data_IF_842043272678
#
_entry.id   IF_842043272678
#
_cell.length_a   1.000
_cell.length_b   1.000
_cell.length_c   1.000
_cell.angle_alpha   90.00
_cell.angle_beta   90.00
_cell.angle_gamma   90.00
#
_symmetry.space_group_name_H-M   'P 1'
#
loop_
_entity.id
_entity.type
_entity.pdbx_description
1 polymer ?
#
# COMPACT_ATOMS: atom_id res chain seq x y z
N UNK A 1 -21.01 -1.34 39.45
CA UNK A 1 -21.44 -2.10 38.56
C UNK A 1 -21.71 -1.61 37.21
N UNK A 2 -20.94 -0.74 36.11
CA UNK A 2 -21.00 -0.18 35.05
C UNK A 2 -20.66 -1.41 33.99
N UNK A 3 -21.89 -1.24 33.31
CA UNK A 3 -21.62 -2.96 32.41
C UNK A 3 -20.58 -2.60 31.94
N UNK A 4 -20.13 -3.85 31.35
CA UNK A 4 -18.75 -4.07 30.46
C UNK A 4 -19.93 -4.80 29.18
N UNK A 5 -20.07 -3.59 28.71
CA UNK A 5 -20.91 -3.77 27.13
C UNK A 5 -20.09 -2.93 26.45
N UNK A 6 -18.93 -3.00 26.64
CA UNK A 6 -17.64 -2.29 25.93
C UNK A 6 -17.29 -3.55 24.97
N UNK A 7 -17.96 -4.64 25.09
CA UNK A 7 -17.41 -5.79 23.80
C UNK A 7 -18.02 -5.72 22.65
N UNK A 8 -19.19 -5.09 22.25
CA UNK A 8 -19.86 -5.06 21.17
C UNK A 8 -18.82 -4.19 20.10
N UNK A 9 -17.74 -4.56 20.10
CA UNK A 9 -16.87 -3.99 19.06
C UNK A 9 -17.08 -4.70 17.98
N UNK A 10 -17.15 -3.99 16.46
CA UNK A 10 -16.51 -4.85 15.70
C UNK A 10 -15.08 -5.85 15.63
N UNK A 11 -15.06 -6.86 14.92
CA UNK A 11 -13.42 -7.79 15.15
C UNK A 11 -12.96 -7.12 14.14
N UNK A 12 -12.91 -6.35 13.09
CA UNK A 12 -12.38 -5.99 12.52
C UNK A 12 -11.33 -4.73 13.14
N UNK A 13 -11.95 -3.61 14.14
CA UNK A 13 -11.63 -2.97 14.76
C UNK A 13 -10.73 -3.63 16.11
N UNK A 14 -11.20 -4.54 16.48
CA UNK A 14 -9.64 -5.13 17.73
C UNK A 14 -8.72 -5.68 16.44
N UNK A 15 -8.95 -5.90 15.89
CA UNK A 15 -7.98 -6.80 15.08
C UNK A 15 -6.53 -5.41 14.55
N UNK A 16 -7.21 -3.98 14.09
CA UNK A 16 -6.39 -3.08 14.20
C UNK A 16 -5.69 -2.44 15.19
N UNK A 17 -6.67 -2.60 16.67
CA UNK A 17 -6.08 -2.33 17.73
C UNK A 17 -4.95 -3.58 18.34
N UNK A 18 -4.93 -4.56 18.01
CA UNK A 18 -4.62 -5.43 18.63
C UNK A 18 -2.62 -5.53 17.77
N UNK A 19 -2.75 -5.33 16.04
CA UNK A 19 -1.76 -5.13 15.08
C UNK A 19 -0.77 -3.63 16.07
N UNK A 20 -1.52 -2.73 16.58
CA UNK A 20 -0.81 -1.88 16.75
C UNK A 20 0.01 -1.55 18.02
N UNK A 21 -0.98 -2.59 18.58
CA UNK A 21 -0.27 -2.96 20.03
C UNK A 21 0.80 -3.82 19.98
N UNK A 22 1.07 -4.82 19.11
CA UNK A 22 1.73 -5.89 18.59
C UNK A 22 3.27 -4.80 18.19
N UNK A 23 2.74 -3.56 17.08
CA UNK A 23 4.28 -3.04 16.68
C UNK A 23 4.75 -1.47 18.10
N UNK A 24 3.85 -1.62 19.07
CA UNK A 24 4.21 -1.09 20.13
C UNK A 24 5.18 -1.78 20.69
N UNK A 25 4.62 -3.02 21.12
CA UNK A 25 5.30 -3.86 22.15
C UNK A 25 6.81 -5.01 21.53
N UNK A 26 6.61 -4.61 20.44
CA UNK A 26 7.98 -5.54 19.38
C UNK A 26 9.41 -4.39 19.00
N UNK A 27 8.75 -3.31 19.12
CA UNK A 27 9.92 -2.27 19.26
C UNK A 27 10.66 -1.95 20.07
N UNK A 28 12.28 -2.43 20.67
CA UNK A 28 12.85 -2.43 21.73
C UNK A 28 12.67 -0.84 22.26
N UNK A 29 13.22 -0.50 23.52
CA UNK A 29 13.36 0.64 24.25
C UNK A 29 11.54 1.02 23.58
N UNK A 30 11.40 2.46 24.72
CA UNK A 30 10.33 3.43 25.24
C UNK A 30 10.40 4.09 23.55
N UNK A 31 10.53 4.41 22.50
CA UNK A 31 10.11 4.83 21.59
C UNK A 31 8.44 5.63 21.72
N UNK A 32 8.73 6.75 22.71
CA UNK A 32 7.24 7.32 23.00
C UNK A 32 6.60 8.06 21.67
N UNK A 33 7.52 7.93 20.82
CA UNK A 33 6.61 8.06 19.47
C UNK A 33 5.37 7.34 19.00
N UNK A 34 5.94 5.59 18.83
CA UNK A 34 5.01 3.98 18.91
C UNK A 34 4.10 4.14 19.96
N UNK A 35 4.45 4.63 21.53
CA UNK A 35 3.49 4.68 22.28
C UNK A 35 1.84 5.79 21.88
N UNK A 36 2.81 6.32 21.51
CA UNK A 36 1.52 8.13 21.50
C UNK A 36 1.02 7.32 20.17
N UNK A 37 1.41 6.92 19.16
CA UNK A 37 0.34 6.65 17.83
C UNK A 37 -0.75 5.26 18.36
N UNK A 38 -0.22 4.29 19.31
CA UNK A 38 -0.93 3.29 19.70
C UNK A 38 -2.01 3.95 20.74
N UNK A 39 -1.67 4.81 21.49
CA UNK A 39 -2.90 5.86 22.36
C UNK A 39 -3.71 6.85 21.59
N UNK A 40 -3.38 7.05 20.68
CA UNK A 40 -4.23 8.23 19.71
C UNK A 40 -4.94 7.24 18.97
N UNK A 41 -4.98 5.77 18.48
CA UNK A 41 -5.84 5.23 17.90
C UNK A 41 -6.51 4.18 18.82
N UNK A 42 -5.97 4.27 20.26
CA UNK A 42 -6.67 3.41 21.46
C UNK A 42 -7.76 4.82 21.67
N UNK A 43 -7.50 5.90 21.76
CA UNK A 43 -8.36 7.31 22.19
C UNK A 43 -9.49 7.21 20.75
N UNK A 44 -9.02 7.45 19.40
CA UNK A 44 -10.04 7.19 18.89
C UNK A 44 -11.39 5.82 18.65
N UNK A 45 -10.70 4.91 18.46
CA UNK A 45 -11.42 3.64 18.61
C UNK A 45 -12.91 3.57 19.77
N UNK A 46 -12.20 4.67 20.70
CA UNK A 46 -12.39 4.65 22.18
C UNK A 46 -14.21 6.50 21.87
N UNK A 47 -13.70 7.00 20.72
CA UNK A 47 -14.23 8.27 20.71
C UNK A 47 -15.42 8.02 19.37
N UNK A 48 -15.18 6.75 18.60
CA UNK A 48 -16.44 6.36 17.54
C UNK A 48 -17.40 5.54 18.82
N UNK A 49 -17.45 5.51 19.88
CA UNK A 49 -18.71 5.44 20.71
C UNK A 49 -19.02 6.56 21.42
N UNK A 50 -18.18 7.85 21.37
CA UNK A 50 -18.34 8.53 22.62
C UNK A 50 -19.14 9.77 21.70
N UNK A 51 -20.49 10.45 22.67
CA UNK A 51 -21.18 11.63 22.32
C UNK A 51 -19.77 12.21 22.14
N UNK A 52 -19.68 13.66 21.50
CA UNK A 52 -18.06 14.64 21.32
C UNK A 52 -18.45 15.43 22.61
N UNK A 53 -18.22 15.05 23.89
CA UNK A 53 -17.69 16.13 25.08
C UNK A 53 -16.63 15.34 24.90
N UNK A 54 -15.47 16.47 25.77
CA UNK A 54 -14.02 16.58 25.87
C UNK A 54 -14.38 15.27 27.04
N UNK A 55 -13.71 14.49 26.64
CA UNK A 55 -13.28 13.37 27.82
C UNK A 55 -12.58 13.92 29.00
N UNK A 56 -12.58 14.58 30.05
CA UNK A 56 -11.68 14.39 30.90
C UNK A 56 -10.89 13.24 31.11
N UNK A 57 -9.56 13.71 31.42
CA UNK A 57 -8.51 12.42 31.95
C UNK A 57 -8.82 12.20 33.20
N UNK A 58 -9.77 11.18 33.61
CA UNK A 58 -9.53 10.95 35.26
C UNK A 58 -8.36 10.42 35.09
N UNK A 59 -7.70 10.68 36.61
CA UNK A 59 -6.79 10.01 36.91
C UNK A 59 -7.28 8.35 37.16
N UNK A 60 -6.38 7.40 36.09
CA UNK A 60 -7.42 5.79 36.87
C UNK A 60 -6.34 5.23 37.88
N UNK A 61 -6.71 4.82 38.65
CA UNK A 61 -6.22 4.41 40.27
C UNK A 61 -5.84 3.04 39.62
N UNK A 62 -4.57 2.55 40.42
CA UNK A 62 -4.22 1.15 40.60
C UNK A 62 -5.30 -0.03 40.00
N UNK A 63 -6.50 0.01 41.03
CA UNK A 63 -7.25 -0.87 40.88
C UNK A 63 -8.65 -0.80 39.92
N UNK A 64 -8.62 0.37 39.15
CA UNK A 64 -9.34 0.30 38.17
C UNK A 64 -8.39 -0.44 36.34
N UNK A 65 -6.99 -0.04 36.92
CA UNK A 65 -6.46 -0.64 35.94
C UNK A 65 -6.36 -1.70 36.19
N UNK A 66 -5.96 -2.69 37.25
CA UNK A 66 -6.38 -3.94 37.48
C UNK A 66 -7.67 -4.61 36.96
N UNK A 67 -8.63 -3.87 37.33
CA UNK A 67 -9.90 -4.35 36.85
C UNK A 67 -9.72 -4.61 35.08
N UNK A 68 -9.02 -3.59 34.76
CA UNK A 68 -9.26 -3.67 33.46
C UNK A 68 -8.42 -4.74 32.45
N UNK A 69 -7.14 -4.79 33.41
CA UNK A 69 -5.97 -5.70 33.07
C UNK A 69 -6.53 -7.15 32.64
N UNK A 70 -7.52 -7.85 33.31
CA UNK A 70 -7.49 -9.31 33.52
C UNK A 70 -8.72 -9.74 31.94
N UNK A 71 -9.56 -8.83 32.36
CA UNK A 71 -10.59 -8.56 30.36
C UNK A 71 -9.36 -8.48 29.72
N UNK A 72 -8.46 -7.81 29.74
CA UNK A 72 -7.61 -7.23 28.86
C UNK A 72 -6.73 -8.37 28.08
N UNK A 73 -6.25 -9.28 29.26
CA UNK A 73 -5.40 -10.62 28.98
C UNK A 73 -6.37 -11.35 28.40
N UNK A 74 -7.28 -11.72 28.80
CA UNK A 74 -8.32 -13.09 28.13
C UNK A 74 -8.61 -12.69 26.97
N UNK A 75 -8.51 -11.31 26.43
CA UNK A 75 -8.84 -10.55 25.09
C UNK A 75 -7.76 -10.83 23.76
N UNK A 76 -7.12 -10.36 24.46
CA UNK A 76 -5.47 -10.67 23.81
C UNK A 76 -4.58 -11.93 23.42
N UNK A 77 -5.19 -12.80 24.64
CA UNK A 77 -5.21 -14.10 24.43
C UNK A 77 -6.16 -14.67 23.10
N UNK A 78 -7.17 -14.73 23.10
CA UNK A 78 -8.22 -14.62 22.46
C UNK A 78 -7.59 -14.46 21.23
N UNK A 79 -7.52 -12.89 20.77
CA UNK A 79 -6.98 -12.62 19.75
C UNK A 79 -5.89 -12.97 19.38
N UNK A 80 -4.72 -13.25 19.81
CA UNK A 80 -3.67 -14.39 19.53
C UNK A 80 -4.21 -15.52 19.18
N UNK A 81 -4.88 -16.28 19.93
CA UNK A 81 -5.41 -17.83 19.46
C UNK A 81 -6.20 -18.03 18.48
N UNK A 82 -6.31 -16.51 17.78
CA UNK A 82 -6.96 -16.52 16.49
C UNK A 82 -6.46 -15.88 15.45
N UNK A 83 -5.23 -16.13 15.53
CA UNK A 83 -4.59 -15.79 14.43
C UNK A 83 -4.69 -14.25 13.60
N UNK A 84 -5.73 -13.94 13.96
CA UNK A 84 -5.66 -12.40 13.66
C UNK A 84 -5.00 -11.25 13.21
N UNK A 85 -4.04 -11.63 14.20
CA UNK A 85 -2.67 -10.83 14.58
C UNK A 85 -1.70 -10.91 13.79
N UNK A 86 -1.46 -12.19 12.65
CA UNK A 86 -0.62 -12.73 11.09
C UNK A 86 -0.59 -11.53 10.72
N UNK A 87 0.69 -11.07 10.20
CA UNK A 87 0.72 -10.09 8.71
C UNK A 87 1.77 -11.23 8.14
N UNK A 88 1.43 -11.48 6.91
CA UNK A 88 2.04 -12.39 5.77
C UNK A 88 2.85 -11.87 5.71
N UNK A 89 3.30 -10.55 5.53
CA UNK A 89 4.23 -9.92 4.76
C UNK A 89 5.39 -9.97 5.67
N UNK A 90 5.35 -9.57 7.04
CA UNK A 90 6.15 -9.80 7.81
C UNK A 90 6.67 -11.03 7.97
N UNK A 91 6.50 -12.23 8.10
CA UNK A 91 6.49 -13.89 7.91
C UNK A 91 7.81 -13.83 6.74
N UNK A 92 7.15 -13.70 5.68
CA UNK A 92 8.22 -13.59 4.07
C UNK A 92 8.84 -12.57 4.46
N UNK A 93 9.31 -11.96 5.00
CA UNK A 93 10.35 -11.09 5.26
C UNK A 93 10.54 -9.45 3.94
N UNK A 94 9.17 -8.91 3.85
CA UNK A 94 8.89 -8.25 2.55
C UNK A 94 10.26 -7.08 3.30
N UNK A 95 9.92 -6.40 3.73
CA UNK A 95 10.66 -5.40 4.19
C UNK A 95 11.03 -4.39 3.13
N UNK A 96 12.33 -3.70 3.25
CA UNK A 96 12.54 -2.74 2.32
C UNK A 96 13.42 -3.41 0.56
N UNK A 97 12.84 -4.38 0.75
CA UNK A 97 13.51 -5.19 -0.30
C UNK A 97 12.43 -5.11 -1.43
N UNK A 98 13.41 -4.17 -2.44
CA UNK A 98 12.72 -3.42 -3.72
C UNK A 98 12.24 -4.79 -4.76
N UNK A 99 13.06 -5.94 -4.74
CA UNK A 99 12.75 -6.80 -5.82
C UNK A 99 11.44 -7.51 -5.26
N UNK A 100 11.16 -7.53 -4.06
CA UNK A 100 9.95 -8.41 -3.33
C UNK A 100 8.40 -7.73 -3.30
N UNK A 101 8.68 -5.97 -2.71
CA UNK A 101 7.73 -5.19 -2.96
C UNK A 101 7.27 -5.21 -4.10
N UNK A 102 8.37 -5.26 -5.52
CA UNK A 102 8.05 -5.30 -7.00
C UNK A 102 6.98 -6.28 -7.26
N UNK A 103 7.62 -7.67 -6.92
CA UNK A 103 6.60 -8.59 -6.84
C UNK A 103 4.84 -8.73 -6.53
N UNK A 104 5.11 -7.78 -5.41
CA UNK A 104 3.89 -8.18 -4.49
C UNK A 104 3.08 -7.28 -5.68
N UNK A 105 3.35 -6.05 -5.98
CA UNK A 105 2.82 -4.71 -7.07
C UNK A 105 2.52 -5.65 -8.04
N UNK A 106 3.41 -6.05 -9.15
CA UNK A 106 3.03 -6.67 -9.96
C UNK A 106 1.82 -7.75 -10.39
N UNK A 107 1.94 -8.48 -8.99
CA UNK A 107 0.85 -9.63 -8.42
C UNK A 107 -0.77 -8.53 -7.94
N UNK A 108 -0.43 -7.35 -7.90
CA UNK A 108 -1.97 -6.62 -7.60
C UNK A 108 -2.30 -5.52 -8.68
N UNK A 109 -1.70 -5.32 -9.87
CA UNK A 109 -1.67 -4.42 -10.92
C UNK A 109 -1.43 -5.32 -12.63
N UNK A 110 -1.90 -7.45 -12.09
CA UNK A 110 -2.04 -7.80 -12.97
C UNK A 110 -3.64 -8.32 -13.43
N UNK A 111 -4.09 -8.44 -14.07
CA UNK A 111 -5.69 -8.32 -14.72
C UNK A 111 -5.79 -10.21 -14.33
N UNK A 112 -5.29 -10.85 -14.42
CA UNK A 112 -5.01 -12.63 -14.02
C UNK A 112 -4.34 -12.79 -12.86
N UNK A 113 -4.12 -12.06 -12.08
CA UNK A 113 -3.91 -11.94 -10.35
C UNK A 113 -5.09 -12.88 -9.88
N UNK A 114 -4.27 -13.34 -9.02
CA UNK A 114 -5.42 -14.38 -7.88
C UNK A 114 -5.99 -14.06 -6.91
N UNK A 115 -5.70 -12.49 -7.06
CA UNK A 115 -6.42 -11.25 -5.97
C UNK A 115 -7.99 -11.02 -6.49
N UNK A 116 -8.23 -11.38 -7.55
CA UNK A 116 -9.64 -11.61 -8.11
C UNK A 116 -10.15 -10.38 -8.23
N UNK A 117 -9.56 -9.69 -8.38
CA UNK A 117 -9.98 -8.06 -9.08
C UNK A 117 -10.10 -7.37 -10.00
N UNK A 118 -9.40 -8.57 -11.26
CA UNK A 118 -9.60 -8.47 -12.95
C UNK A 118 -8.43 -6.89 -12.75
N UNK A 119 -8.52 -6.38 -13.74
CA UNK A 119 -7.73 -4.63 -13.82
C UNK A 119 -8.02 -3.82 -12.80
N UNK A 120 -9.03 -4.12 -12.13
CA UNK A 120 -9.99 -2.77 -11.25
C UNK A 120 -8.35 -1.87 -10.49
N UNK A 121 -7.44 -2.51 -10.25
CA UNK A 121 -6.41 -1.60 -9.31
C UNK A 121 -5.74 -0.80 -10.41
N UNK A 122 -5.21 -1.33 -11.54
CA UNK A 122 -4.53 -0.87 -12.35
C UNK A 122 -5.88 0.53 -13.07
N UNK A 123 -6.63 0.33 -12.84
CA UNK A 123 -7.86 0.77 -13.32
C UNK A 123 -7.40 2.42 -12.48
N UNK A 124 -7.59 2.06 -11.47
CA UNK A 124 -7.63 2.99 -9.89
C UNK A 124 -6.55 3.30 -10.34
N UNK A 125 -5.04 2.90 -10.37
CA UNK A 125 -4.26 3.57 -10.47
C UNK A 125 -4.25 4.80 -11.53
N UNK A 126 -4.24 4.46 -12.69
CA UNK A 126 -4.76 5.27 -13.94
C UNK A 126 -5.68 6.44 -13.75
N UNK A 127 -6.75 6.17 -12.82
CA UNK A 127 -7.74 7.31 -12.63
C UNK A 127 -7.16 7.85 -12.02
N UNK A 128 -6.53 7.47 -10.91
CA UNK A 128 -5.53 8.81 -9.93
C UNK A 128 -4.85 9.37 -10.77
N UNK A 129 -3.75 8.87 -11.63
CA UNK A 129 -2.84 9.71 -12.32
C UNK A 129 -3.78 10.49 -13.24
N UNK A 130 -5.04 10.26 -14.00
CA UNK A 130 -5.67 10.97 -14.78
C UNK A 130 -5.86 12.33 -14.16
N UNK A 131 -6.16 12.46 -13.01
CA UNK A 131 -6.79 13.71 -12.08
C UNK A 131 -5.59 14.16 -11.18
N UNK A 132 -4.43 13.48 -11.61
CA UNK A 132 -3.21 14.20 -10.48
C UNK A 132 -3.00 15.46 -11.40
N UNK A 133 -2.96 16.84 -10.64
CA UNK A 133 -2.36 18.07 -11.36
C UNK A 133 -0.76 18.35 -11.51
N UNK A 134 0.06 17.38 -10.69
CA UNK A 134 1.68 17.30 -10.55
C UNK A 134 1.71 15.86 -11.99
N UNK A 135 0.88 15.65 -12.25
CA UNK A 135 1.63 14.76 -13.72
C UNK A 135 1.81 15.32 -15.01
N UNK A 136 2.52 15.78 -15.53
CA UNK A 136 3.46 16.13 -17.20
C UNK A 136 2.30 16.32 -18.30
N UNK A 137 1.49 17.61 -18.79
CA UNK A 137 1.11 17.52 -19.67
C UNK A 137 1.21 16.06 -20.84
N UNK A 138 2.63 16.08 -21.66
CA UNK A 138 2.87 15.28 -22.48
C UNK A 138 2.80 13.92 -21.57
N UNK A 139 3.58 13.53 -20.88
CA UNK A 139 3.22 11.98 -19.87
C UNK A 139 1.63 11.56 -20.25
N UNK A 140 0.76 12.35 -19.86
CA UNK A 140 -0.61 12.54 -19.51
C UNK A 140 -1.31 12.19 -20.84
N UNK A 141 -1.17 12.79 -22.15
CA UNK A 141 -1.70 12.53 -23.31
C UNK A 141 -1.29 10.53 -24.04
N UNK A 142 0.25 10.87 -23.37
CA UNK A 142 1.18 9.63 -23.85
C UNK A 142 -0.28 8.52 -23.36
N UNK A 143 -0.04 8.76 -22.00
CA UNK A 143 -0.27 7.13 -20.86
C UNK A 143 -1.51 6.91 -21.26
N UNK A 144 -1.90 5.30 -20.70
CA UNK A 144 -3.03 4.46 -20.99
C UNK A 144 -4.02 4.98 -20.47
N UNK A 145 -5.06 5.51 -20.52
CA UNK A 145 -6.66 5.84 -20.44
C UNK A 145 -7.21 4.60 -19.43
N UNK A 146 -8.15 5.33 -18.31
CA UNK A 146 -8.65 4.78 -17.32
C UNK A 146 -10.04 4.37 -18.87
N UNK A 147 -10.10 2.91 -18.43
CA UNK A 147 -11.79 2.17 -19.27
C UNK A 147 -10.76 1.82 -20.36
N UNK A 148 -9.48 2.04 -20.88
CA UNK A 148 -8.84 1.25 -22.17
C UNK A 148 -8.39 -0.16 -21.29
N UNK A 149 -8.32 -0.42 -20.33
CA UNK A 149 -7.30 -1.05 -19.62
C UNK A 149 -8.28 -2.29 -18.84
N UNK A 150 -9.66 -1.38 -18.66
CA UNK A 150 -11.10 -2.43 -17.93
C UNK A 150 -10.75 -3.23 -18.81
N UNK A 151 -10.98 -3.86 -20.25
CA UNK A 151 -11.59 -4.95 -20.89
C UNK A 151 -10.14 -5.50 -21.43
N UNK A 152 -8.87 -5.12 -21.52
CA UNK A 152 -7.83 -5.18 -22.12
C UNK A 152 -7.45 -6.77 -21.64
N UNK A 153 -6.64 -7.71 -21.79
CA UNK A 153 -5.75 -8.85 -21.73
C UNK A 153 -3.93 -8.21 -21.45
N UNK A 154 -4.04 -7.83 -20.09
CA UNK A 154 -2.59 -7.55 -19.95
C UNK A 154 -2.33 -8.79 -18.92
N UNK A 155 -0.23 -8.29 -18.95
CA UNK A 155 0.13 -9.19 -18.44
C UNK A 155 1.22 -8.70 -17.31
N UNK A 156 1.68 -8.76 -15.96
CA UNK A 156 2.25 -7.93 -15.31
C UNK A 156 3.82 -8.61 -14.98
N UNK A 157 5.04 -8.49 -15.58
CA UNK A 157 6.07 -9.12 -15.03
C UNK A 157 7.41 -8.35 -14.26
N UNK A 158 7.79 -8.86 -13.37
CA UNK A 158 9.03 -8.31 -12.69
C UNK A 158 10.37 -8.37 -13.32
N UNK A 159 11.32 -7.90 -13.54
CA UNK A 159 12.60 -8.09 -13.97
C UNK A 159 12.76 -8.35 -15.30
N UNK A 160 11.87 -7.46 -16.32
CA UNK A 160 11.41 -7.77 -17.25
C UNK A 160 12.59 -7.34 -18.66
N UNK A 161 12.75 -8.14 -19.34
CA UNK A 161 14.01 -8.04 -20.83
C UNK A 161 13.14 -7.38 -21.55
N UNK A 162 12.59 -6.58 -21.98
CA UNK A 162 11.43 -5.94 -22.91
C UNK A 162 12.23 -6.39 -24.50
N UNK A 163 13.59 -5.52 -24.53
CA UNK A 163 14.09 -6.24 -25.85
C UNK A 163 15.31 -7.63 -26.03
N UNK A 164 14.94 -8.14 -25.28
CA UNK A 164 15.74 -9.34 -25.00
C UNK A 164 17.39 -9.64 -24.81
N UNK A 165 17.60 -7.81 -24.66
CA UNK A 165 19.28 -8.39 -24.11
C UNK A 165 19.33 -7.57 -22.10
N UNK A 166 20.32 -8.35 -21.86
CA UNK A 166 21.03 -8.40 -20.39
C UNK A 166 20.83 -7.16 -19.63
N UNK A 167 21.17 -5.74 -20.61
CA UNK A 167 21.28 -4.86 -20.04
C UNK A 167 20.20 -3.70 -19.94
N UNK A 168 19.00 -4.32 -20.43
CA UNK A 168 17.85 -3.37 -20.21
C UNK A 168 16.44 -3.91 -18.90
N UNK A 169 17.09 -4.01 -18.32
CA UNK A 169 16.25 -4.60 -17.00
C UNK A 169 15.34 -3.86 -16.77
N UNK A 170 14.01 -3.84 -16.46
CA UNK A 170 12.51 -3.32 -15.88
C UNK A 170 12.28 -3.58 -14.82
N UNK A 171 12.17 -3.34 -13.59
CA UNK A 171 11.19 -3.57 -12.22
C UNK A 171 10.43 -4.40 -12.77
N UNK A 172 9.48 -3.57 -13.67
CA UNK A 172 7.81 -4.04 -13.78
C UNK A 172 7.27 -3.74 -15.22
N UNK A 173 7.43 -4.30 -15.57
CA UNK A 173 6.17 -4.19 -17.00
C UNK A 173 4.92 -4.83 -17.04
N UNK A 174 4.10 -3.77 -17.36
CA UNK A 174 2.98 -4.52 -17.93
C UNK A 174 3.03 -3.52 -19.12
N UNK A 175 2.25 -4.98 -19.49
CA UNK A 175 2.29 -5.45 -21.70
C UNK A 175 0.44 -5.92 -21.66
N UNK A 176 0.23 -5.49 -22.55
CA UNK A 176 -0.95 -5.82 -23.19
C UNK A 176 -1.34 -4.59 -24.49
N UNK A 177 -2.23 -4.22 -24.92
CA UNK A 177 -3.23 -3.21 -25.89
C UNK A 177 -2.18 -1.45 -25.71
N UNK A 178 -1.36 -1.78 -24.51
CA UNK A 178 -0.52 -0.50 -23.98
C UNK A 178 0.86 -1.58 -23.34
N UNK A 179 1.92 -0.28 -23.18
CA UNK A 179 2.83 -0.74 -22.52
C UNK A 179 3.18 0.12 -21.05
N UNK A 180 3.17 0.27 -20.29
CA UNK A 180 3.42 0.54 -18.80
C UNK A 180 4.75 0.17 -17.90
N UNK A 181 5.95 0.60 -17.54
CA UNK A 181 7.02 0.42 -17.38
C UNK A 181 6.64 1.38 -15.46
N UNK A 182 7.21 0.65 -14.71
CA UNK A 182 7.61 1.17 -12.71
C UNK A 182 8.67 0.69 -12.81
N UNK A 183 9.56 1.75 -12.22
CA UNK A 183 10.60 1.56 -11.65
C UNK A 183 10.43 2.00 -10.29
N UNK A 184 11.01 1.17 -9.61
CA UNK A 184 10.81 1.10 -8.36
C UNK A 184 11.85 1.70 -7.07
N UNK A 185 11.58 2.53 -6.28
CA UNK A 185 12.36 2.96 -5.26
C UNK A 185 12.53 2.65 -4.46
N UNK A 186 12.75 2.34 -3.06
CA UNK A 186 12.43 2.20 -1.44
C UNK A 186 13.66 3.09 -1.09
N UNK A 187 15.16 2.91 -1.16
CA UNK A 187 16.31 3.37 -0.65
C UNK A 187 16.86 4.18 -1.69
N UNK A 188 17.38 3.38 -2.42
CA UNK A 188 18.51 3.60 -4.14
C UNK A 188 17.75 4.69 -4.10
N UNK A 189 18.91 5.68 -4.50
CA UNK A 189 18.92 6.79 -5.57
C UNK A 189 18.87 6.41 -6.62
N UNK A 190 18.22 7.30 -7.62
CA UNK A 190 18.25 6.92 -8.90
C UNK A 190 19.38 6.65 -9.72
N UNK A 191 19.83 5.51 -9.93
CA UNK A 191 21.09 5.25 -10.59
C UNK A 191 21.32 5.64 -12.11
N UNK A 192 22.49 6.20 -12.84
CA UNK A 192 22.37 5.79 -14.27
C UNK A 192 21.59 6.53 -15.24
N UNK A 193 21.21 6.58 -16.21
CA UNK A 193 20.37 6.47 -17.15
C UNK A 193 19.37 5.64 -17.50
N UNK A 194 18.84 5.21 -16.51
CA UNK A 194 18.06 4.22 -15.96
C UNK A 194 16.42 4.65 -16.62
N UNK A 195 15.89 5.67 -16.37
CA UNK A 195 14.72 5.87 -16.77
C UNK A 195 15.04 6.62 -17.93
N UNK A 196 15.69 7.13 -18.42
CA UNK A 196 16.46 7.81 -20.15
C UNK A 196 15.79 6.77 -21.11
N UNK A 197 16.70 4.43 -20.57
CA UNK A 197 16.63 4.21 -21.47
C UNK A 197 14.80 3.40 -21.55
N UNK A 198 14.58 3.55 -20.08
CA UNK A 198 12.94 2.87 -20.09
C UNK A 198 11.96 3.72 -20.88
N UNK A 199 12.30 5.27 -21.23
CA UNK A 199 11.36 6.23 -22.27
C UNK A 199 11.69 5.45 -23.37
N UNK A 200 13.16 5.07 -24.21
CA UNK A 200 13.43 4.90 -25.69
C UNK A 200 12.62 3.70 -25.49
N UNK A 201 12.74 2.41 -24.56
CA UNK A 201 12.44 1.34 -24.78
C UNK A 201 11.07 1.18 -24.89
N UNK A 202 10.15 2.16 -23.75
CA UNK A 202 8.94 2.09 -23.84
C UNK A 202 8.24 2.49 -24.92
N UNK A 203 8.63 3.60 -25.74
CA UNK A 203 8.54 3.96 -27.02
C UNK A 203 8.55 3.34 -28.25
N UNK A 204 9.50 2.97 -28.22
CA UNK A 204 10.16 1.80 -29.36
C UNK A 204 9.35 0.55 -29.25
N UNK A 205 9.18 0.02 -28.18
CA UNK A 205 8.23 -1.43 -28.07
C UNK A 205 6.60 -1.12 -28.25
N UNK A 206 5.91 0.33 -27.99
CA UNK A 206 4.72 0.74 -27.66
C UNK A 206 4.38 0.91 -29.56
N UNK A 207 5.09 1.70 -29.93
CA UNK A 207 4.85 1.80 -31.69
C UNK A 207 3.65 2.56 -31.34
N UNK A 208 2.14 2.32 -31.91
CA UNK A 208 1.36 3.47 -31.77
C UNK A 208 0.29 3.47 -30.34
N UNK A 209 0.79 2.24 -30.04
CA UNK A 209 -0.19 1.45 -28.80
C UNK A 209 0.17 3.03 -27.42
N UNK A 210 -0.30 3.17 -26.62
CA UNK A 210 -0.45 3.92 -25.46
C UNK A 210 0.94 3.15 -24.36
N UNK A 211 1.57 4.19 -24.04
CA UNK A 211 2.40 3.74 -23.26
C UNK A 211 2.83 4.84 -22.19
N UNK A 212 3.60 4.46 -20.73
CA UNK A 212 4.07 5.45 -20.49
C UNK A 212 5.29 4.75 -19.37
N UNK A 213 6.13 5.58 -18.21
CA UNK A 213 7.25 5.33 -17.28
C UNK A 213 6.94 5.91 -16.30
N UNK A 214 6.75 5.32 -14.68
CA UNK A 214 5.91 5.67 -13.76
C UNK A 214 7.30 5.13 -13.10
N UNK A 215 8.08 6.96 -12.05
CA UNK A 215 9.00 6.31 -11.42
C UNK A 215 8.54 6.43 -9.55
N UNK A 216 8.14 5.13 -8.77
CA UNK A 216 7.24 4.88 -7.72
C UNK A 216 8.54 4.80 -6.90
N UNK A 217 8.30 5.88 -5.64
CA UNK A 217 9.61 6.48 -4.47
C UNK A 217 8.91 6.55 -3.46
N UNK A 218 9.63 6.89 -2.30
CA UNK A 218 8.79 6.96 -1.18
C UNK A 218 8.20 8.64 -1.33
N UNK A 219 9.39 9.25 -1.38
CA UNK A 219 8.80 10.88 -1.63
C UNK A 219 8.12 11.52 -2.45
N UNK A 220 7.74 11.10 -3.96
CA UNK A 220 7.17 11.15 -5.12
C UNK A 220 8.61 11.97 -5.90
N UNK A 221 9.65 11.70 -5.51
CA UNK A 221 10.69 12.16 -6.17
C UNK A 221 10.86 12.51 -7.81
N UNK A 222 11.33 13.41 -8.66
CA UNK A 222 11.64 13.68 -9.74
C UNK A 222 12.62 12.87 -10.20
N UNK A 223 12.74 12.71 -11.92
CA UNK A 223 14.19 12.05 -12.21
C UNK A 223 15.44 13.35 -12.07
N UNK A 224 16.36 12.64 -11.75
CA UNK A 224 17.02 14.04 -11.77
C UNK A 224 17.67 14.19 -13.01
N UNK A 225 17.45 13.52 -14.14
CA UNK A 225 17.45 14.66 -15.63
C UNK A 225 16.28 15.22 -16.02
N UNK A 226 16.20 16.29 -15.56
CA UNK A 226 15.44 17.30 -16.23
C UNK A 226 14.48 17.29 -17.44
N UNK A 227 15.13 16.84 -18.05
CA UNK A 227 14.70 16.04 -19.81
C UNK A 227 13.37 15.18 -19.66
N UNK A 228 13.95 14.28 -18.50
CA UNK A 228 12.77 13.46 -18.47
C UNK A 228 11.53 14.09 -17.72
N UNK A 229 11.42 14.92 -17.36
CA UNK A 229 10.24 15.75 -16.43
C UNK A 229 8.75 15.66 -16.88
N UNK A 230 8.85 15.53 -18.08
CA UNK A 230 7.36 15.65 -19.18
C UNK A 230 7.38 14.30 -19.56
N UNK A 231 8.09 13.04 -19.20
CA UNK A 231 7.89 11.59 -19.95
C UNK A 231 7.79 11.17 -19.08
N UNK A 232 8.52 11.53 -17.61
CA UNK A 232 8.25 10.05 -17.00
C UNK A 232 7.69 10.90 -15.44
N UNK A 233 6.13 9.70 -14.90
CA UNK A 233 4.81 10.04 -13.95
C UNK A 233 6.01 9.55 -12.61
N UNK A 234 6.04 10.81 -11.07
CA UNK A 234 6.45 10.43 -10.10
C UNK A 234 5.42 10.23 -9.52
N UNK A 235 5.35 8.82 -8.67
CA UNK A 235 4.58 8.45 -7.77
C UNK A 235 5.39 8.28 -6.42
N UNK A 236 4.33 8.61 -5.67
CA UNK A 236 4.65 7.86 -4.06
C UNK A 236 4.00 6.63 -3.54
N UNK A 237 4.49 5.39 -2.79
CA UNK A 237 3.95 4.58 -2.50
C UNK A 237 2.76 5.05 -1.26
N UNK A 238 3.23 5.84 -0.81
CA UNK A 238 1.67 6.57 -0.12
C UNK A 238 0.93 6.95 -1.17
N UNK A 239 0.70 7.25 -2.12
CA UNK A 239 -0.39 7.50 -3.12
C UNK A 239 -0.76 6.30 -3.83
N UNK A 240 0.21 5.49 -4.12
CA UNK A 240 0.24 4.02 -4.79
C UNK A 240 -1.20 3.03 -3.57
N UNK A 241 -0.66 3.15 -2.45
CA UNK A 241 -1.23 2.53 -1.53
C UNK A 241 -2.69 3.27 -1.47
N UNK A 242 -2.17 4.14 -1.03
CA UNK A 242 -4.22 4.67 -1.28
C UNK A 242 -4.65 4.27 -2.07
N UNK A 243 -4.34 4.39 -3.47
CA UNK A 243 -5.41 4.20 -4.07
C UNK A 243 -5.77 2.33 -4.32
N UNK A 244 -4.54 1.81 -4.05
CA UNK A 244 -5.37 0.22 -3.84
C UNK A 244 -5.84 -0.37 -2.68
N UNK A 245 -5.48 0.45 -2.00
CA UNK A 245 -6.91 0.48 -0.58
C UNK A 245 -8.05 1.26 -0.63
N UNK A 246 -8.47 2.16 -1.34
CA UNK A 246 -9.63 2.57 -2.14
C UNK A 246 -10.12 1.40 -2.64
N UNK A 247 -9.17 0.78 -3.54
CA UNK A 247 -10.20 0.06 -4.22
C UNK A 247 -10.64 -1.33 -3.78
N UNK A 248 -9.68 -1.58 -2.98
CA UNK A 248 -9.63 -3.16 -2.65
C UNK A 248 -11.07 -2.97 -1.24
N UNK A 249 -11.01 -1.54 -0.72
CA UNK A 249 -12.44 -1.31 0.40
C UNK A 249 -13.21 -0.95 -0.65
N UNK A 250 -13.72 -1.03 -2.15
CA UNK A 250 -14.60 -0.70 -2.71
C UNK A 250 -15.18 -2.18 -3.36
N UNK A 251 -14.46 -2.80 -3.63
CA UNK A 251 -14.12 -4.41 -4.56
C UNK A 251 -14.46 -5.76 -3.79
N UNK A 252 -13.81 -5.34 -2.56
CA UNK A 252 -13.70 -6.26 -1.92
C UNK A 252 -14.52 -6.75 -0.47
N UNK A 253 -15.15 -7.87 -0.07
CA UNK A 253 -15.42 -8.31 1.24
C UNK A 253 -14.54 -7.83 2.31
N UNK A 254 -14.70 -7.41 3.52
CA UNK A 254 -14.23 -6.74 4.23
C UNK A 254 -13.09 -8.20 5.23
N UNK A 255 -14.26 -9.06 5.22
CA UNK A 255 -13.72 -10.67 5.84
C UNK A 255 -13.08 -11.25 4.82
N UNK A 256 -12.76 -10.88 3.80
CA UNK A 256 -11.89 -11.90 2.62
C UNK A 256 -10.42 -12.06 2.58
N UNK A 257 -10.43 -13.26 2.88
CA UNK A 257 -8.69 -13.23 2.91
C UNK A 257 -7.86 -11.88 1.95
N UNK A 258 -8.59 -11.97 0.87
CA UNK A 258 -7.76 -10.82 -0.33
C UNK A 258 -7.58 -9.52 0.37
N UNK A 259 -8.72 -9.39 0.74
CA UNK A 259 -9.11 -8.16 1.19
C UNK A 259 -7.64 -7.73 2.17
N UNK A 260 -7.50 -8.81 3.19
CA UNK A 260 -7.10 -8.72 4.38
C UNK A 260 -5.38 -8.59 4.17
N UNK A 261 -5.11 -9.37 3.23
CA UNK A 261 -3.43 -9.57 2.15
C UNK A 261 -3.46 -8.59 2.11
N UNK A 262 -4.11 -7.42 1.35
CA UNK A 262 -4.04 -6.39 0.53
C UNK A 262 -4.07 -5.04 1.58
N UNK A 263 -4.92 -5.53 2.74
CA UNK A 263 -4.39 -4.40 3.52
C UNK A 263 -3.49 -4.56 4.35
N UNK A 264 -3.29 -5.35 4.90
CA UNK A 264 -1.87 -5.73 5.21
C UNK A 264 -0.48 -5.28 4.67
N UNK A 265 -0.45 -5.70 3.05
CA UNK A 265 0.52 -5.03 1.81
C UNK A 265 0.37 -2.97 2.58
N UNK A 266 -0.72 -2.81 2.41
CA UNK A 266 -0.59 -1.35 2.46
C UNK A 266 -0.36 -0.44 3.71
N UNK A 267 -0.47 -1.16 5.05
CA UNK A 267 0.07 -1.11 6.18
C UNK A 267 1.35 -1.45 5.93
N UNK A 268 2.10 -2.34 5.70
CA UNK A 268 3.73 -2.40 5.68
C UNK A 268 3.90 -1.29 4.77
N UNK A 269 3.71 -0.83 3.86
CA UNK A 269 4.60 0.13 3.05
C UNK A 269 4.21 1.70 3.80
N UNK A 270 3.14 1.50 4.57
CA UNK A 270 3.07 3.20 5.51
C UNK A 270 3.93 3.06 6.41
N UNK A 271 4.85 2.18 6.41
CA UNK A 271 6.09 2.07 7.68
C UNK A 271 7.55 2.47 6.96
N UNK A 272 6.88 2.25 5.50
CA UNK A 272 8.48 2.67 4.52
C UNK A 272 9.16 3.76 4.79
#
# INVERSE_FOLDING_TARGET
MADLEVMNINPAMWSNFFHRFSIARNGGTLELERWNSFLQTFKRLSSEQATSQPVKLQQTTVAEFKLFLNPFKEALQKHHESGLGINVWDVVGLGFDEMRNSSVLAWLLDCHGSHGQGSQFLESLLSFLDQDKDVPPLALEILPKPGVTSFAHYWTRVESLPLGDMVSRVDIEIEGSFILFIEVKIYAQETNDQLKRYVEIAKEKAGDRKWGVLFLTRNKSRPNDKTLHEHVISISWKQLCSTIRKQAERGMPKDSFGYQVIRQFCQHISTL
#
